data_IF_281529187491
#
_entry.id   IF_281529187491
#
_cell.length_a   1.000
_cell.length_b   1.000
_cell.length_c   1.000
_cell.angle_alpha   90.00
_cell.angle_beta   90.00
_cell.angle_gamma   90.00
#
_symmetry.space_group_name_H-M   'P 1'
#
loop_
_entity.id
_entity.type
_entity.pdbx_description
1 polymer ?
2 water ?
#
# COMPACT_ATOMS: atom_id res chain seq x y z
N UNK A 1 30.62 -6.14 42.10
CA UNK A 1 31.44 -6.32 40.88
C UNK A 1 31.53 -5.01 40.09
N UNK A 2 32.74 -4.78 39.61
CA UNK A 2 33.08 -3.62 38.77
C UNK A 2 32.61 -3.87 37.32
N UNK A 3 32.34 -5.14 37.02
CA UNK A 3 31.73 -5.54 35.74
C UNK A 3 30.27 -5.09 35.68
N UNK A 4 29.53 -5.37 36.76
CA UNK A 4 28.17 -4.89 36.93
C UNK A 4 28.08 -3.38 36.83
N UNK A 5 28.94 -2.69 37.57
CA UNK A 5 29.03 -1.23 37.48
C UNK A 5 29.11 -0.77 36.01
N UNK A 6 29.90 -1.49 35.21
CA UNK A 6 30.17 -1.14 33.81
C UNK A 6 28.96 -1.33 32.91
N UNK A 7 28.37 -2.52 32.96
CA UNK A 7 27.13 -2.81 32.28
C UNK A 7 26.00 -1.87 32.68
N UNK A 8 25.85 -1.60 33.97
CA UNK A 8 24.85 -0.63 34.43
C UNK A 8 25.05 0.73 33.78
N UNK A 9 26.31 1.16 33.70
CA UNK A 9 26.62 2.46 33.10
C UNK A 9 26.24 2.44 31.61
N UNK A 10 26.58 1.37 30.89
CA UNK A 10 26.27 1.30 29.47
C UNK A 10 24.74 1.24 29.23
N UNK A 11 24.02 0.49 30.05
CA UNK A 11 22.56 0.44 29.97
C UNK A 11 21.94 1.81 30.18
N UNK A 12 22.46 2.57 31.14
CA UNK A 12 22.02 3.96 31.35
C UNK A 12 22.24 4.88 30.15
N UNK A 13 23.39 4.77 29.51
CA UNK A 13 23.68 5.57 28.32
C UNK A 13 22.79 5.20 27.17
N UNK A 14 22.64 3.89 26.94
CA UNK A 14 21.80 3.40 25.85
C UNK A 14 20.33 3.77 26.13
N UNK A 15 19.87 3.60 27.36
CA UNK A 15 18.49 3.98 27.71
C UNK A 15 18.23 5.47 27.48
N UNK A 16 19.14 6.33 27.92
CA UNK A 16 18.96 7.76 27.76
C UNK A 16 18.90 8.09 26.25
N UNK A 17 19.79 7.50 25.47
CA UNK A 17 19.73 7.70 24.02
C UNK A 17 18.36 7.22 23.49
N UNK A 18 17.96 5.98 23.82
CA UNK A 18 16.67 5.45 23.34
C UNK A 18 15.42 6.23 23.77
N UNK A 19 15.43 6.79 24.97
CA UNK A 19 14.31 7.63 25.39
C UNK A 19 14.29 8.92 24.57
N UNK A 20 15.45 9.42 24.15
CA UNK A 20 15.46 10.61 23.29
C UNK A 20 14.89 10.33 21.90
N UNK A 21 15.21 9.18 21.31
CA UNK A 21 14.63 8.77 20.04
C UNK A 21 13.10 8.63 20.17
N UNK A 22 12.64 8.04 21.26
CA UNK A 22 11.19 7.96 21.54
C UNK A 22 10.52 9.33 21.65
N UNK A 23 11.20 10.27 22.29
CA UNK A 23 10.70 11.65 22.39
C UNK A 23 10.52 12.27 21.00
N UNK A 24 11.47 12.02 20.11
CA UNK A 24 11.36 12.44 18.72
C UNK A 24 10.18 11.77 18.03
N UNK A 25 10.04 10.46 18.21
CA UNK A 25 8.98 9.68 17.52
C UNK A 25 7.57 10.08 17.98
N UNK A 26 7.46 10.61 19.19
CA UNK A 26 6.18 10.97 19.79
C UNK A 26 5.93 12.47 19.86
N UNK A 27 6.74 13.28 19.17
CA UNK A 27 6.56 14.74 19.17
C UNK A 27 6.68 15.40 20.53
N UNK A 28 7.53 14.87 21.40
CA UNK A 28 7.67 15.36 22.78
C UNK A 28 9.06 15.90 23.11
N UNK A 29 10.03 15.85 22.18
CA UNK A 29 11.41 16.23 22.55
C UNK A 29 11.49 17.68 23.01
N UNK A 30 12.50 17.98 23.80
CA UNK A 30 12.69 19.37 24.22
C UNK A 30 13.43 20.13 23.12
N UNK A 31 12.96 21.33 22.78
CA UNK A 31 13.52 22.08 21.64
C UNK A 31 14.01 23.47 22.01
N UNK A 32 14.99 23.95 21.26
CA UNK A 32 15.65 25.23 21.52
C UNK A 32 14.69 26.40 21.48
N UNK A 33 15.14 27.52 22.04
CA UNK A 33 14.25 28.64 22.37
C UNK A 33 13.20 28.99 21.29
N UNK A 34 13.56 28.86 20.03
CA UNK A 34 12.61 29.14 18.96
C UNK A 34 12.70 28.14 17.81
N UNK A 35 12.98 26.88 18.14
CA UNK A 35 13.05 25.81 17.16
C UNK A 35 11.68 25.16 17.04
N UNK A 36 11.54 24.26 16.08
CA UNK A 36 10.32 23.49 15.91
C UNK A 36 10.67 22.01 16.09
N UNK A 37 9.79 21.26 16.75
CA UNK A 37 9.99 19.83 16.95
C UNK A 37 9.99 19.08 15.64
N UNK A 38 10.72 17.97 15.59
CA UNK A 38 10.79 17.15 14.36
C UNK A 38 9.39 16.77 13.85
N UNK A 39 8.52 16.35 14.76
CA UNK A 39 7.19 15.91 14.38
C UNK A 39 6.37 17.04 13.74
N UNK A 40 6.53 18.27 14.23
CA UNK A 40 5.84 19.39 13.61
C UNK A 40 6.46 19.71 12.23
N UNK A 41 7.77 19.64 12.09
CA UNK A 41 8.42 19.84 10.80
C UNK A 41 7.96 18.82 9.75
N UNK A 42 7.70 17.59 10.18
CA UNK A 42 7.07 16.62 9.29
C UNK A 42 5.65 17.07 8.93
N UNK A 43 4.88 17.51 9.92
CA UNK A 43 3.52 17.94 9.67
C UNK A 43 3.47 19.10 8.65
N UNK A 44 4.45 20.01 8.71
CA UNK A 44 4.54 21.10 7.75
C UNK A 44 4.80 20.54 6.34
N UNK A 45 5.70 19.57 6.21
CA UNK A 45 5.95 18.93 4.91
C UNK A 45 4.70 18.29 4.35
N UNK A 46 3.95 17.59 5.21
CA UNK A 46 2.70 16.96 4.77
C UNK A 46 1.60 17.97 4.44
N UNK A 47 1.65 19.15 5.04
CA UNK A 47 0.73 20.24 4.66
C UNK A 47 1.10 20.78 3.27
N UNK A 48 2.39 20.87 2.97
CA UNK A 48 2.84 21.24 1.64
C UNK A 48 2.38 20.20 0.63
N UNK A 49 2.48 18.93 1.00
CA UNK A 49 2.00 17.84 0.16
C UNK A 49 0.52 18.01 -0.19
N UNK A 50 -0.30 18.37 0.79
CA UNK A 50 -1.72 18.57 0.54
C UNK A 50 -1.97 19.62 -0.51
N UNK A 51 -1.24 20.71 -0.37
CA UNK A 51 -1.30 21.82 -1.32
C UNK A 51 -0.89 21.39 -2.73
N UNK A 52 0.24 20.70 -2.85
CA UNK A 52 0.69 20.19 -4.14
C UNK A 52 -0.41 19.36 -4.82
N UNK A 53 -1.05 18.52 -4.04
CA UNK A 53 -2.11 17.66 -4.55
C UNK A 53 -3.35 18.47 -4.92
N UNK A 54 -3.70 19.46 -4.10
CA UNK A 54 -4.84 20.32 -4.41
C UNK A 54 -4.58 21.07 -5.71
N UNK A 55 -3.41 21.68 -5.83
CA UNK A 55 -3.00 22.38 -7.06
C UNK A 55 -3.01 21.45 -8.27
N UNK A 56 -2.44 20.26 -8.11
CA UNK A 56 -2.48 19.23 -9.16
C UNK A 56 -3.91 18.93 -9.61
N UNK A 57 -4.81 18.77 -8.65
CA UNK A 57 -6.20 18.46 -8.94
C UNK A 57 -6.91 19.59 -9.70
N UNK A 58 -6.74 20.83 -9.24
CA UNK A 58 -7.35 21.98 -9.90
C UNK A 58 -6.74 22.19 -11.29
N UNK A 59 -5.43 21.98 -11.40
CA UNK A 59 -4.74 21.98 -12.68
C UNK A 59 -5.35 20.94 -13.62
N UNK A 60 -5.60 19.74 -13.09
CA UNK A 60 -6.18 18.65 -13.89
C UNK A 60 -7.62 18.91 -14.32
N UNK A 61 -8.43 19.45 -13.41
CA UNK A 61 -9.80 19.87 -13.71
C UNK A 61 -9.82 20.93 -14.82
N UNK A 62 -8.92 21.89 -14.73
CA UNK A 62 -8.88 22.96 -15.71
C UNK A 62 -8.42 22.42 -17.06
N UNK A 63 -7.35 21.62 -17.08
CA UNK A 63 -6.86 21.02 -18.34
C UNK A 63 -7.93 20.16 -19.02
N UNK A 64 -8.69 19.41 -18.23
CA UNK A 64 -9.71 18.53 -18.77
C UNK A 64 -10.91 19.34 -19.27
N UNK A 65 -11.41 20.28 -18.46
CA UNK A 65 -12.51 21.17 -18.91
C UNK A 65 -12.22 21.75 -20.28
N UNK A 66 -10.99 22.24 -20.43
CA UNK A 66 -10.57 22.89 -21.67
C UNK A 66 -10.49 21.90 -22.81
N UNK A 67 -9.98 20.71 -22.55
CA UNK A 67 -9.93 19.69 -23.59
C UNK A 67 -11.34 19.44 -24.15
N UNK A 68 -12.32 19.36 -23.26
CA UNK A 68 -13.71 19.11 -23.65
C UNK A 68 -14.30 20.25 -24.48
N UNK A 69 -14.09 21.49 -24.04
CA UNK A 69 -14.56 22.66 -24.81
C UNK A 69 -13.98 22.64 -26.23
N UNK A 70 -12.68 22.41 -26.34
CA UNK A 70 -11.96 22.40 -27.61
C UNK A 70 -12.53 21.36 -28.56
N UNK A 71 -12.83 20.16 -28.06
CA UNK A 71 -13.48 19.14 -28.87
C UNK A 71 -14.90 19.56 -29.22
N UNK A 72 -15.66 20.02 -28.22
CA UNK A 72 -17.05 20.46 -28.42
C UNK A 72 -17.25 21.29 -29.69
N UNK A 73 -16.18 21.95 -30.15
CA UNK A 73 -16.22 22.74 -31.38
C UNK A 73 -15.45 22.04 -32.52
N UNK A 83 -18.28 9.02 -26.88
CA UNK A 83 -17.16 8.52 -26.08
C UNK A 83 -16.06 7.90 -26.93
N UNK A 84 -15.82 8.47 -28.11
CA UNK A 84 -14.74 8.03 -28.99
C UNK A 84 -13.40 8.59 -28.50
N UNK A 85 -13.49 9.71 -27.78
CA UNK A 85 -12.33 10.37 -27.20
C UNK A 85 -12.06 9.96 -25.75
N UNK A 86 -12.79 8.97 -25.24
CA UNK A 86 -12.63 8.59 -23.85
C UNK A 86 -11.19 8.23 -23.49
N UNK A 87 -10.52 7.50 -24.37
CA UNK A 87 -9.15 7.06 -24.14
C UNK A 87 -8.23 8.26 -24.11
N UNK A 88 -8.57 9.29 -24.89
CA UNK A 88 -7.80 10.51 -24.88
C UNK A 88 -8.00 11.31 -23.60
N UNK A 89 -9.22 11.33 -23.05
CA UNK A 89 -9.50 12.08 -21.82
C UNK A 89 -8.92 11.37 -20.61
N UNK A 90 -9.12 10.06 -20.56
CA UNK A 90 -8.64 9.27 -19.43
C UNK A 90 -7.14 9.47 -19.24
N UNK A 91 -6.41 9.48 -20.35
CA UNK A 91 -4.97 9.75 -20.35
C UNK A 91 -4.58 11.02 -19.59
N UNK A 92 -5.46 12.03 -19.63
CA UNK A 92 -5.16 13.30 -18.94
C UNK A 92 -5.21 13.14 -17.43
N UNK A 93 -6.23 12.46 -16.93
CA UNK A 93 -6.29 12.21 -15.49
C UNK A 93 -5.13 11.28 -15.09
N UNK A 94 -4.94 10.18 -15.82
CA UNK A 94 -3.84 9.26 -15.54
C UNK A 94 -2.51 9.98 -15.44
N UNK A 95 -2.23 10.87 -16.40
CA UNK A 95 -0.96 11.57 -16.42
C UNK A 95 -0.82 12.64 -15.32
N UNK A 96 -1.93 13.20 -14.84
CA UNK A 96 -1.90 14.12 -13.70
C UNK A 96 -1.49 13.41 -12.42
N UNK A 97 -2.01 12.20 -12.22
CA UNK A 97 -1.73 11.41 -11.04
C UNK A 97 -0.30 10.85 -11.07
N UNK A 98 0.11 10.31 -12.20
CA UNK A 98 1.52 9.91 -12.43
C UNK A 98 2.56 11.03 -12.13
N UNK A 99 2.17 12.29 -12.35
CA UNK A 99 3.08 13.43 -12.12
C UNK A 99 3.37 13.63 -10.65
N UNK A 100 2.50 13.11 -9.78
CA UNK A 100 2.72 13.16 -8.32
C UNK A 100 3.72 12.13 -7.80
N UNK A 101 4.17 11.21 -8.65
CA UNK A 101 5.00 10.08 -8.17
C UNK A 101 6.37 10.53 -7.69
N UNK A 102 7.12 11.21 -8.54
CA UNK A 102 8.50 11.62 -8.17
C UNK A 102 8.52 12.63 -7.00
N UNK A 103 7.60 13.61 -6.99
CA UNK A 103 7.44 14.47 -5.81
C UNK A 103 7.15 13.66 -4.55
N UNK A 104 6.36 12.61 -4.67
CA UNK A 104 6.13 11.74 -3.53
C UNK A 104 7.44 11.14 -3.04
N UNK A 105 8.25 10.63 -3.97
CA UNK A 105 9.56 10.08 -3.61
C UNK A 105 10.50 11.20 -3.13
N UNK A 106 10.39 12.40 -3.69
CA UNK A 106 11.24 13.48 -3.21
C UNK A 106 10.93 13.76 -1.75
N UNK A 107 9.65 13.86 -1.41
CA UNK A 107 9.24 14.10 -0.02
C UNK A 107 9.78 13.00 0.91
N UNK A 108 9.70 11.74 0.47
CA UNK A 108 10.33 10.66 1.22
C UNK A 108 11.76 11.04 1.55
N UNK A 109 12.55 11.46 0.56
CA UNK A 109 13.98 11.77 0.79
C UNK A 109 14.17 12.98 1.68
N UNK A 110 13.35 14.02 1.50
CA UNK A 110 13.44 15.24 2.29
C UNK A 110 13.17 14.91 3.76
N UNK A 111 12.12 14.14 4.01
CA UNK A 111 11.76 13.80 5.38
C UNK A 111 12.77 12.88 6.04
N UNK A 112 13.35 11.91 5.32
CA UNK A 112 14.28 10.98 5.96
C UNK A 112 15.56 11.70 6.31
N UNK A 113 15.93 12.70 5.52
CA UNK A 113 17.05 13.56 5.88
C UNK A 113 16.83 14.30 7.21
N UNK A 114 15.63 14.79 7.45
CA UNK A 114 15.31 15.50 8.70
C UNK A 114 15.41 14.56 9.88
N UNK A 115 14.94 13.33 9.70
CA UNK A 115 14.91 12.36 10.77
C UNK A 115 16.30 11.86 11.04
N UNK A 116 17.06 11.52 10.00
CA UNK A 116 18.44 11.13 10.18
C UNK A 116 19.26 12.19 10.95
N UNK A 117 19.01 13.47 10.68
CA UNK A 117 19.72 14.57 11.34
C UNK A 117 19.28 14.69 12.79
N UNK A 118 17.98 14.58 13.03
CA UNK A 118 17.45 14.57 14.38
C UNK A 118 18.17 13.47 15.18
N UNK A 119 18.17 12.25 14.64
CA UNK A 119 18.75 11.11 15.33
C UNK A 119 20.25 11.30 15.53
N UNK A 120 20.92 11.92 14.58
CA UNK A 120 22.34 12.17 14.70
C UNK A 120 22.60 13.18 15.82
N UNK A 121 21.77 14.19 15.96
CA UNK A 121 21.93 15.18 17.05
C UNK A 121 21.64 14.58 18.41
N UNK A 122 20.76 13.58 18.48
CA UNK A 122 20.57 12.85 19.72
C UNK A 122 21.86 12.08 20.06
N UNK A 123 22.46 11.50 19.03
CA UNK A 123 23.72 10.80 19.19
C UNK A 123 24.84 11.73 19.63
N UNK A 124 24.92 12.93 19.06
CA UNK A 124 25.93 13.90 19.48
C UNK A 124 25.69 14.26 20.95
N UNK A 125 24.45 14.63 21.25
CA UNK A 125 24.06 15.04 22.60
C UNK A 125 24.36 13.99 23.66
N UNK A 126 24.19 12.72 23.33
CA UNK A 126 24.36 11.65 24.31
C UNK A 126 25.77 11.10 24.39
N UNK A 127 26.49 11.10 23.27
CA UNK A 127 27.67 10.27 23.12
C UNK A 127 28.89 11.02 22.60
N UNK A 128 28.95 12.34 22.63
CA UNK A 128 30.12 13.00 22.04
C UNK A 128 31.35 12.97 22.92
N UNK A 129 31.20 12.51 24.17
CA UNK A 129 32.36 12.19 25.03
C UNK A 129 32.70 10.68 24.98
N UNK A 130 31.90 9.91 24.25
CA UNK A 130 32.11 8.47 24.07
C UNK A 130 32.15 8.19 22.58
N UNK A 131 33.28 8.56 22.00
CA UNK A 131 33.52 8.51 20.56
C UNK A 131 33.18 7.20 19.85
N UNK A 132 33.42 6.05 20.50
CA UNK A 132 33.15 4.74 19.88
C UNK A 132 31.67 4.40 19.84
N UNK A 133 30.99 4.74 20.93
CA UNK A 133 29.57 4.59 21.06
C UNK A 133 28.87 5.55 20.10
N UNK A 134 29.39 6.77 20.01
CA UNK A 134 28.92 7.72 19.01
C UNK A 134 29.06 7.20 17.56
N UNK A 135 30.25 6.74 17.16
CA UNK A 135 30.38 6.29 15.78
C UNK A 135 29.55 5.02 15.55
N UNK A 136 29.52 4.14 16.53
CA UNK A 136 28.66 2.95 16.44
C UNK A 136 27.19 3.32 16.21
N UNK A 137 26.68 4.27 16.99
CA UNK A 137 25.30 4.74 16.86
C UNK A 137 25.04 5.37 15.50
N UNK A 138 26.00 6.14 15.01
CA UNK A 138 25.92 6.75 13.68
C UNK A 138 25.89 5.72 12.56
N UNK A 139 26.72 4.70 12.66
CA UNK A 139 26.71 3.66 11.63
C UNK A 139 25.35 2.91 11.60
N UNK A 140 24.72 2.76 12.76
CA UNK A 140 23.39 2.17 12.83
C UNK A 140 22.31 3.13 12.29
N UNK A 141 22.42 4.41 12.63
CA UNK A 141 21.53 5.44 12.09
C UNK A 141 21.54 5.43 10.54
N UNK A 142 22.72 5.23 9.97
CA UNK A 142 22.91 5.22 8.53
C UNK A 142 22.49 3.89 7.88
N UNK A 143 22.76 2.76 8.50
CA UNK A 143 22.37 1.49 7.88
C UNK A 143 20.86 1.39 7.86
N UNK A 144 20.21 1.80 8.95
CA UNK A 144 18.76 1.67 9.03
C UNK A 144 18.07 2.70 8.10
N UNK A 145 18.67 3.87 7.91
CA UNK A 145 18.17 4.84 6.94
C UNK A 145 18.05 4.14 5.59
N UNK A 146 19.17 3.57 5.14
CA UNK A 146 19.23 2.93 3.83
C UNK A 146 18.11 1.93 3.71
N UNK A 147 18.03 1.02 4.68
CA UNK A 147 17.08 -0.08 4.62
C UNK A 147 15.62 0.39 4.55
N UNK A 148 15.26 1.36 5.38
CA UNK A 148 13.84 1.75 5.50
C UNK A 148 13.39 2.65 4.34
N UNK A 149 14.31 3.47 3.86
CA UNK A 149 14.07 4.35 2.73
C UNK A 149 13.87 3.52 1.45
N UNK A 150 14.67 2.49 1.23
CA UNK A 150 14.44 1.58 0.10
C UNK A 150 13.01 1.00 0.17
N UNK A 151 12.60 0.63 1.38
CA UNK A 151 11.31 -0.03 1.57
C UNK A 151 10.16 0.96 1.40
N UNK A 152 10.33 2.16 1.97
CA UNK A 152 9.32 3.22 1.82
C UNK A 152 9.15 3.63 0.37
N UNK A 153 10.25 3.74 -0.36
CA UNK A 153 10.14 4.12 -1.77
C UNK A 153 9.39 3.06 -2.57
N UNK A 154 9.67 1.80 -2.29
CA UNK A 154 9.00 0.72 -2.96
C UNK A 154 7.49 0.78 -2.75
N UNK A 155 7.06 1.03 -1.51
CA UNK A 155 5.63 1.08 -1.20
C UNK A 155 4.99 2.32 -1.82
N UNK A 156 5.69 3.44 -1.79
CA UNK A 156 5.19 4.65 -2.46
C UNK A 156 4.97 4.39 -3.95
N UNK A 157 5.99 3.80 -4.60
CA UNK A 157 5.92 3.56 -6.04
C UNK A 157 4.82 2.56 -6.38
N UNK A 158 4.68 1.53 -5.55
CA UNK A 158 3.60 0.56 -5.66
C UNK A 158 2.24 1.26 -5.53
N UNK A 159 2.16 2.23 -4.62
CA UNK A 159 0.90 2.90 -4.44
C UNK A 159 0.53 3.58 -5.73
N UNK A 160 1.51 4.19 -6.39
CA UNK A 160 1.24 4.88 -7.65
C UNK A 160 0.85 3.98 -8.77
N UNK A 161 1.40 2.78 -8.88
CA UNK A 161 0.88 1.89 -9.91
C UNK A 161 -0.51 1.36 -9.55
N UNK A 162 -0.86 1.32 -8.28
CA UNK A 162 -2.24 0.94 -7.91
C UNK A 162 -3.21 2.00 -8.38
N UNK A 163 -2.78 3.25 -8.33
CA UNK A 163 -3.64 4.37 -8.70
C UNK A 163 -3.95 4.45 -10.19
N UNK A 164 -3.07 3.90 -11.02
CA UNK A 164 -3.33 3.79 -12.47
C UNK A 164 -4.46 2.78 -12.81
N UNK A 165 -5.39 2.54 -11.87
CA UNK A 165 -6.63 1.81 -12.15
C UNK A 165 -7.80 2.68 -11.67
N UNK A 166 -8.74 2.99 -12.56
CA UNK A 166 -9.86 3.86 -12.20
C UNK A 166 -10.67 3.22 -11.08
N UNK A 167 -10.85 3.94 -9.97
CA UNK A 167 -11.66 3.49 -8.83
C UNK A 167 -11.05 2.26 -8.21
N UNK A 208 -24.09 12.30 -21.50
CA UNK A 208 -23.57 13.55 -22.03
C UNK A 208 -22.04 13.57 -22.00
N UNK A 209 -21.47 14.61 -22.58
CA UNK A 209 -20.05 14.89 -22.45
C UNK A 209 -19.71 15.32 -21.01
N UNK A 210 -20.72 15.83 -20.30
CA UNK A 210 -20.59 16.24 -18.88
C UNK A 210 -20.54 15.09 -17.87
N UNK A 211 -20.96 13.90 -18.28
CA UNK A 211 -20.91 12.75 -17.39
C UNK A 211 -19.59 12.01 -17.51
N UNK A 212 -18.89 12.19 -18.63
CA UNK A 212 -17.53 11.69 -18.76
C UNK A 212 -16.59 12.58 -17.95
N UNK A 213 -16.84 13.89 -17.99
CA UNK A 213 -16.11 14.84 -17.17
C UNK A 213 -16.27 14.53 -15.68
N UNK A 214 -17.51 14.36 -15.24
CA UNK A 214 -17.77 14.11 -13.83
C UNK A 214 -17.23 12.74 -13.39
N UNK A 215 -17.30 11.75 -14.28
CA UNK A 215 -16.73 10.42 -14.04
C UNK A 215 -15.22 10.49 -13.82
N UNK A 216 -14.50 11.01 -14.82
CA UNK A 216 -13.05 11.07 -14.72
C UNK A 216 -12.59 11.98 -13.57
N UNK A 217 -13.33 13.06 -13.30
CA UNK A 217 -12.96 13.96 -12.20
C UNK A 217 -13.30 13.37 -10.86
N UNK A 218 -14.26 12.45 -10.83
CA UNK A 218 -14.57 11.71 -9.62
C UNK A 218 -13.34 10.91 -9.26
N UNK A 219 -12.86 10.16 -10.25
CA UNK A 219 -11.66 9.35 -10.10
C UNK A 219 -10.45 10.17 -9.65
N UNK A 220 -10.23 11.32 -10.27
CA UNK A 220 -9.08 12.19 -9.91
C UNK A 220 -9.17 12.62 -8.44
N UNK A 221 -10.36 13.06 -8.00
CA UNK A 221 -10.55 13.48 -6.60
C UNK A 221 -10.27 12.36 -5.61
N UNK A 222 -10.77 11.16 -5.93
CA UNK A 222 -10.64 10.03 -5.04
C UNK A 222 -9.18 9.62 -4.93
N UNK A 223 -8.49 9.54 -6.07
CA UNK A 223 -7.04 9.31 -6.08
C UNK A 223 -6.25 10.41 -5.37
N UNK A 224 -6.70 11.66 -5.47
CA UNK A 224 -5.99 12.78 -4.82
C UNK A 224 -6.07 12.64 -3.31
N UNK A 225 -7.26 12.36 -2.81
CA UNK A 225 -7.44 12.19 -1.36
C UNK A 225 -6.56 11.08 -0.85
N UNK A 226 -6.54 9.96 -1.55
CA UNK A 226 -5.73 8.83 -1.12
C UNK A 226 -4.25 9.16 -1.13
N UNK A 227 -3.77 9.80 -2.17
CA UNK A 227 -2.35 10.11 -2.26
C UNK A 227 -1.97 11.09 -1.17
N UNK A 228 -2.86 12.04 -0.88
CA UNK A 228 -2.62 13.07 0.14
C UNK A 228 -2.48 12.47 1.53
N UNK A 229 -3.18 11.37 1.73
CA UNK A 229 -3.24 10.76 3.03
C UNK A 229 -2.23 9.62 3.18
N UNK A 230 -2.15 8.75 2.18
CA UNK A 230 -1.40 7.51 2.30
C UNK A 230 0.12 7.65 2.14
N UNK A 231 0.57 8.63 1.36
CA UNK A 231 2.03 8.81 1.21
C UNK A 231 2.69 9.30 2.53
N UNK A 232 2.11 10.30 3.21
CA UNK A 232 2.67 10.68 4.54
C UNK A 232 2.60 9.54 5.56
N UNK A 233 1.54 8.75 5.51
CA UNK A 233 1.43 7.57 6.35
C UNK A 233 2.58 6.59 6.09
N UNK A 234 2.86 6.33 4.82
CA UNK A 234 3.96 5.44 4.45
C UNK A 234 5.27 6.00 4.98
N UNK A 235 5.51 7.27 4.69
CA UNK A 235 6.75 7.92 5.09
C UNK A 235 6.99 7.91 6.63
N UNK A 236 5.96 8.29 7.37
CA UNK A 236 6.02 8.36 8.79
C UNK A 236 6.23 6.96 9.41
N UNK A 237 5.54 5.94 8.87
CA UNK A 237 5.65 4.58 9.39
C UNK A 237 7.03 4.03 9.21
N UNK A 238 7.61 4.24 8.04
CA UNK A 238 8.91 3.68 7.72
C UNK A 238 10.04 4.51 8.27
N UNK A 239 9.97 5.83 8.10
CA UNK A 239 11.10 6.70 8.36
C UNK A 239 11.06 7.48 9.66
N UNK A 240 10.00 7.32 10.45
CA UNK A 240 10.07 7.77 11.85
C UNK A 240 9.75 6.63 12.78
N UNK A 241 8.54 6.08 12.74
CA UNK A 241 8.24 4.98 13.65
C UNK A 241 9.16 3.75 13.50
N UNK A 242 9.26 3.15 12.32
CA UNK A 242 10.05 1.91 12.15
C UNK A 242 11.54 2.21 12.33
N UNK A 243 12.01 3.24 11.64
CA UNK A 243 13.39 3.73 11.77
C UNK A 243 13.78 3.88 13.25
N UNK A 244 12.91 4.57 13.99
CA UNK A 244 13.13 4.82 15.41
C UNK A 244 13.20 3.52 16.21
N UNK A 245 12.23 2.63 15.95
CA UNK A 245 12.15 1.36 16.68
C UNK A 245 13.34 0.48 16.36
N UNK A 246 13.73 0.40 15.09
CA UNK A 246 14.88 -0.45 14.72
C UNK A 246 16.17 0.09 15.32
N UNK A 247 16.33 1.42 15.35
CA UNK A 247 17.53 2.02 15.92
C UNK A 247 17.58 1.62 17.37
N UNK A 248 16.50 1.78 18.09
CA UNK A 248 16.52 1.44 19.50
C UNK A 248 16.94 -0.02 19.74
N UNK A 249 16.38 -0.95 18.96
CA UNK A 249 16.74 -2.37 19.05
C UNK A 249 18.21 -2.61 18.69
N UNK A 250 18.72 -1.91 17.69
CA UNK A 250 20.14 -2.03 17.31
C UNK A 250 21.08 -1.58 18.44
N UNK A 251 20.67 -0.58 19.20
CA UNK A 251 21.47 -0.12 20.34
C UNK A 251 21.47 -1.14 21.50
N UNK A 252 20.32 -1.75 21.78
CA UNK A 252 20.22 -2.80 22.78
C UNK A 252 21.10 -3.99 22.43
N UNK A 253 21.29 -4.26 21.15
CA UNK A 253 22.19 -5.34 20.69
C UNK A 253 23.63 -5.16 21.18
N UNK A 254 24.04 -3.92 21.39
CA UNK A 254 25.38 -3.65 21.95
C UNK A 254 25.61 -4.26 23.32
N UNK A 255 24.55 -4.64 24.04
CA UNK A 255 24.69 -5.28 25.35
C UNK A 255 25.09 -6.76 25.26
N UNK A 256 25.05 -7.34 24.07
CA UNK A 256 25.35 -8.76 23.95
C UNK A 256 26.80 -9.09 24.34
N UNK A 257 27.77 -8.33 23.85
CA UNK A 257 29.19 -8.65 24.04
C UNK A 257 29.86 -7.85 25.18
N UNK A 258 29.88 -8.49 26.34
CA UNK A 258 30.53 -8.03 27.58
C UNK A 258 31.95 -7.45 27.41
N UNK A 259 32.76 -8.09 26.58
CA UNK A 259 34.15 -7.69 26.40
C UNK A 259 34.32 -6.40 25.58
N UNK A 260 33.24 -5.94 24.94
CA UNK A 260 33.24 -4.69 24.16
C UNK A 260 32.76 -3.47 24.97
N UNK A 261 32.22 -3.70 26.16
CA UNK A 261 31.65 -2.61 26.97
C UNK A 261 32.66 -1.48 27.23
N UNK A 262 33.88 -1.85 27.58
CA UNK A 262 34.90 -0.87 27.90
C UNK A 262 35.25 -0.02 26.70
N UNK A 263 35.35 -0.65 25.53
CA UNK A 263 35.62 0.04 24.27
C UNK A 263 34.50 1.03 23.92
N UNK A 264 33.25 0.60 24.10
CA UNK A 264 32.09 1.48 23.91
C UNK A 264 32.14 2.69 24.86
N UNK A 265 32.60 2.45 26.10
CA UNK A 265 32.66 3.46 27.16
C UNK A 265 33.95 4.30 27.17
N UNK A 266 34.83 4.09 26.18
CA UNK A 266 36.09 4.80 26.09
C UNK A 266 35.79 6.29 26.04
N UNK A 267 36.37 7.05 26.96
CA UNK A 267 36.02 8.47 27.10
C UNK A 267 37.21 9.39 27.02
N UNK A 268 38.24 9.01 26.29
CA UNK A 268 39.45 9.84 26.24
C UNK A 268 39.29 10.94 25.18
N UNK B 2 1.04 -27.59 -41.82
CA UNK B 2 2.29 -26.83 -41.50
C UNK B 2 2.43 -26.62 -39.99
N UNK B 3 3.66 -26.55 -39.51
CA UNK B 3 3.92 -26.14 -38.13
C UNK B 3 3.40 -24.73 -37.90
N UNK B 4 3.55 -23.89 -38.93
CA UNK B 4 3.18 -22.49 -38.83
C UNK B 4 1.67 -22.27 -38.74
N UNK B 5 0.89 -23.18 -39.29
CA UNK B 5 -0.56 -23.05 -39.24
C UNK B 5 -1.07 -23.33 -37.82
N UNK B 6 -0.50 -24.37 -37.21
CA UNK B 6 -0.77 -24.69 -35.81
C UNK B 6 -0.46 -23.52 -34.93
N UNK B 7 0.73 -22.94 -35.11
CA UNK B 7 1.15 -21.81 -34.30
C UNK B 7 0.13 -20.67 -34.34
N UNK B 8 -0.31 -20.31 -35.54
CA UNK B 8 -1.20 -19.18 -35.70
C UNK B 8 -2.60 -19.46 -35.17
N UNK B 9 -3.05 -20.70 -35.28
CA UNK B 9 -4.33 -21.11 -34.71
C UNK B 9 -4.26 -20.92 -33.20
N UNK B 10 -3.12 -21.26 -32.63
CA UNK B 10 -2.90 -21.16 -31.20
C UNK B 10 -2.79 -19.72 -30.72
N UNK B 11 -2.14 -18.89 -31.52
CA UNK B 11 -2.07 -17.48 -31.26
C UNK B 11 -3.51 -16.97 -31.16
N UNK B 12 -4.32 -17.30 -32.16
CA UNK B 12 -5.73 -16.88 -32.15
C UNK B 12 -6.48 -17.34 -30.90
N UNK B 13 -6.30 -18.58 -30.50
CA UNK B 13 -7.09 -19.11 -29.38
C UNK B 13 -6.67 -18.44 -28.08
N UNK B 14 -5.36 -18.31 -27.91
CA UNK B 14 -4.78 -17.67 -26.73
C UNK B 14 -5.18 -16.21 -26.67
N UNK B 15 -5.19 -15.56 -27.82
CA UNK B 15 -5.40 -14.11 -27.88
C UNK B 15 -6.87 -13.77 -27.66
N UNK B 16 -7.78 -14.61 -28.14
CA UNK B 16 -9.21 -14.42 -27.88
C UNK B 16 -9.54 -14.62 -26.38
N UNK B 17 -8.91 -15.61 -25.77
CA UNK B 17 -9.05 -15.84 -24.33
C UNK B 17 -8.56 -14.59 -23.56
N UNK B 18 -7.36 -14.13 -23.90
CA UNK B 18 -6.80 -12.91 -23.32
C UNK B 18 -7.68 -11.66 -23.52
N UNK B 19 -8.33 -11.55 -24.67
CA UNK B 19 -9.29 -10.46 -24.86
C UNK B 19 -10.45 -10.60 -23.86
N UNK B 20 -10.95 -11.81 -23.68
CA UNK B 20 -12.02 -12.04 -22.71
C UNK B 20 -11.61 -11.70 -21.26
N UNK B 21 -10.37 -12.04 -20.91
CA UNK B 21 -9.84 -11.69 -19.57
C UNK B 21 -9.77 -10.15 -19.43
N UNK B 22 -9.31 -9.45 -20.48
CA UNK B 22 -9.28 -7.99 -20.47
C UNK B 22 -10.64 -7.34 -20.30
N UNK B 23 -11.66 -7.86 -20.96
CA UNK B 23 -13.00 -7.30 -20.82
C UNK B 23 -13.47 -7.42 -19.37
N UNK B 24 -13.05 -8.50 -18.73
CA UNK B 24 -13.41 -8.80 -17.34
C UNK B 24 -12.77 -7.77 -16.42
N UNK B 25 -11.48 -7.54 -16.65
CA UNK B 25 -10.68 -6.55 -15.92
C UNK B 25 -11.17 -5.09 -16.08
N UNK B 26 -11.89 -4.81 -17.18
CA UNK B 26 -12.39 -3.47 -17.46
C UNK B 26 -13.92 -3.31 -17.27
N UNK B 27 -14.56 -4.30 -16.65
CA UNK B 27 -15.99 -4.25 -16.36
C UNK B 27 -16.93 -4.32 -17.56
N UNK B 28 -16.44 -4.78 -18.70
CA UNK B 28 -17.20 -4.67 -19.95
C UNK B 28 -17.42 -6.01 -20.64
N UNK B 29 -17.46 -7.10 -19.88
CA UNK B 29 -17.67 -8.42 -20.49
C UNK B 29 -19.13 -8.60 -20.88
N UNK B 30 -19.37 -9.45 -21.88
CA UNK B 30 -20.73 -9.74 -22.31
C UNK B 30 -21.35 -10.71 -21.31
N UNK B 31 -22.57 -10.40 -20.87
CA UNK B 31 -23.25 -11.17 -19.83
C UNK B 31 -24.71 -11.46 -20.19
N UNK B 32 -25.35 -12.33 -19.41
CA UNK B 32 -26.77 -12.69 -19.59
C UNK B 32 -27.74 -11.68 -18.98
N UNK B 33 -29.03 -11.89 -19.23
CA UNK B 33 -30.10 -10.93 -18.89
C UNK B 33 -30.27 -10.67 -17.39
N UNK B 34 -30.30 -11.73 -16.59
CA UNK B 34 -30.41 -11.61 -15.13
C UNK B 34 -29.08 -11.98 -14.46
N UNK B 35 -28.11 -12.34 -15.29
CA UNK B 35 -26.73 -12.50 -14.88
C UNK B 35 -26.18 -11.15 -14.43
N UNK B 36 -24.93 -11.13 -13.94
CA UNK B 36 -24.29 -9.89 -13.52
C UNK B 36 -22.78 -9.92 -13.77
N UNK B 37 -22.23 -8.75 -14.07
CA UNK B 37 -20.81 -8.64 -14.38
C UNK B 37 -19.96 -8.77 -13.14
N UNK B 38 -18.75 -9.30 -13.35
CA UNK B 38 -17.79 -9.48 -12.27
C UNK B 38 -17.62 -8.18 -11.51
N UNK B 39 -17.48 -7.10 -12.26
CA UNK B 39 -17.15 -5.84 -11.65
C UNK B 39 -18.25 -5.36 -10.73
N UNK B 40 -19.49 -5.69 -11.05
CA UNK B 40 -20.62 -5.37 -10.19
C UNK B 40 -20.62 -6.27 -8.95
N UNK B 41 -20.25 -7.52 -9.12
CA UNK B 41 -20.13 -8.42 -7.99
C UNK B 41 -19.09 -7.91 -7.01
N UNK B 42 -17.94 -7.46 -7.53
CA UNK B 42 -16.93 -6.84 -6.68
C UNK B 42 -17.43 -5.58 -5.95
N UNK B 43 -18.16 -4.74 -6.65
CA UNK B 43 -18.65 -3.47 -6.10
C UNK B 43 -19.64 -3.73 -4.95
N UNK B 44 -20.52 -4.72 -5.10
CA UNK B 44 -21.46 -5.09 -4.04
C UNK B 44 -20.70 -5.52 -2.78
N UNK B 45 -19.61 -6.26 -3.02
CA UNK B 45 -18.79 -6.74 -1.93
C UNK B 45 -18.13 -5.56 -1.19
N UNK B 46 -17.72 -4.52 -1.93
CA UNK B 46 -17.12 -3.36 -1.32
C UNK B 46 -18.15 -2.47 -0.61
N UNK B 47 -19.38 -2.46 -1.09
CA UNK B 47 -20.40 -1.78 -0.33
C UNK B 47 -20.61 -2.49 1.03
N UNK B 48 -20.54 -3.82 1.01
CA UNK B 48 -20.66 -4.61 2.22
C UNK B 48 -19.53 -4.22 3.18
N UNK B 49 -18.30 -4.14 2.66
CA UNK B 49 -17.15 -3.67 3.43
C UNK B 49 -17.42 -2.31 4.09
N UNK B 50 -18.04 -1.42 3.35
CA UNK B 50 -18.32 -0.09 3.83
C UNK B 50 -19.37 -0.10 4.99
N UNK B 51 -20.34 -1.02 4.94
CA UNK B 51 -21.28 -1.21 6.03
C UNK B 51 -20.59 -1.81 7.27
N UNK B 52 -19.64 -2.72 7.06
CA UNK B 52 -18.88 -3.31 8.18
C UNK B 52 -18.04 -2.25 8.90
N UNK B 53 -17.36 -1.43 8.11
CA UNK B 53 -16.56 -0.36 8.66
C UNK B 53 -17.41 0.58 9.51
N UNK B 54 -18.63 0.87 9.04
CA UNK B 54 -19.52 1.74 9.82
C UNK B 54 -20.03 1.08 11.08
N UNK B 55 -20.34 -0.22 11.02
CA UNK B 55 -20.69 -0.93 12.25
C UNK B 55 -19.55 -0.79 13.26
N UNK B 56 -18.33 -1.00 12.78
CA UNK B 56 -17.14 -0.96 13.62
C UNK B 56 -16.87 0.41 14.23
N UNK B 57 -17.12 1.47 13.48
CA UNK B 57 -16.90 2.81 13.99
C UNK B 57 -17.92 3.16 15.09
N UNK B 58 -19.19 2.85 14.85
CA UNK B 58 -20.23 3.14 15.83
C UNK B 58 -20.05 2.34 17.13
N UNK B 59 -19.66 1.07 17.06
CA UNK B 59 -19.36 0.30 18.28
C UNK B 59 -18.19 0.93 19.03
N UNK B 60 -17.11 1.26 18.32
CA UNK B 60 -15.99 1.97 18.94
C UNK B 60 -16.40 3.28 19.60
N UNK B 61 -17.31 4.00 18.95
CA UNK B 61 -17.91 5.20 19.51
C UNK B 61 -18.51 4.93 20.88
N UNK B 62 -19.36 3.92 20.97
CA UNK B 62 -20.05 3.57 22.22
C UNK B 62 -19.18 2.92 23.29
N UNK B 63 -18.15 2.19 22.89
CA UNK B 63 -17.18 1.62 23.85
C UNK B 63 -16.37 2.71 24.51
N UNK B 64 -15.86 3.62 23.68
CA UNK B 64 -15.06 4.74 24.14
C UNK B 64 -15.85 5.66 25.07
N UNK B 65 -17.14 5.82 24.79
CA UNK B 65 -18.08 6.52 25.67
C UNK B 65 -18.17 5.87 27.06
N UNK B 66 -18.39 4.56 27.06
CA UNK B 66 -18.50 3.79 28.31
C UNK B 66 -17.21 3.83 29.15
N UNK B 67 -16.05 3.89 28.52
CA UNK B 67 -14.79 4.03 29.27
C UNK B 67 -14.51 5.48 29.67
N UNK B 68 -14.99 6.44 28.89
CA UNK B 68 -14.82 7.87 29.23
C UNK B 68 -15.78 8.32 30.33
N UNK B 69 -16.80 7.51 30.63
CA UNK B 69 -17.54 7.66 31.88
C UNK B 69 -16.76 6.96 33.01
N UNK B 70 -15.77 7.66 33.53
CA UNK B 70 -14.99 7.24 34.69
C UNK B 70 -14.34 8.42 35.42
N UNK B 86 -5.14 7.57 29.84
CA UNK B 86 -5.17 7.96 28.43
C UNK B 86 -4.69 6.83 27.50
N UNK B 87 -3.54 6.24 27.78
CA UNK B 87 -3.03 5.13 26.97
C UNK B 87 -3.87 3.86 27.12
N UNK B 88 -4.68 3.81 28.18
CA UNK B 88 -5.75 2.82 28.30
C UNK B 88 -6.89 3.14 27.32
N UNK B 89 -7.13 4.43 27.07
CA UNK B 89 -8.17 4.84 26.13
C UNK B 89 -7.78 4.59 24.67
N UNK B 90 -6.56 4.98 24.27
CA UNK B 90 -6.14 4.82 22.88
C UNK B 90 -6.03 3.34 22.49
N UNK B 91 -5.73 2.48 23.46
CA UNK B 91 -5.72 1.02 23.23
C UNK B 91 -7.06 0.51 22.70
N UNK B 92 -8.17 1.13 23.11
CA UNK B 92 -9.48 0.65 22.66
C UNK B 92 -9.78 1.09 21.22
N UNK B 93 -9.34 2.29 20.82
CA UNK B 93 -9.48 2.70 19.41
C UNK B 93 -8.61 1.81 18.51
N UNK B 94 -7.41 1.50 18.96
CA UNK B 94 -6.47 0.72 18.16
C UNK B 94 -6.91 -0.73 18.10
N UNK B 95 -7.53 -1.24 19.15
CA UNK B 95 -8.04 -2.60 19.11
C UNK B 95 -9.30 -2.66 18.23
N UNK B 96 -10.01 -1.55 18.11
CA UNK B 96 -11.19 -1.45 17.26
C UNK B 96 -10.78 -1.45 15.78
N UNK B 97 -9.72 -0.73 15.45
CA UNK B 97 -9.12 -0.78 14.12
C UNK B 97 -8.62 -2.20 13.81
N UNK B 98 -7.85 -2.74 14.75
CA UNK B 98 -7.29 -4.07 14.60
C UNK B 98 -8.37 -5.11 14.25
N UNK B 99 -9.59 -4.96 14.80
CA UNK B 99 -10.68 -5.94 14.57
C UNK B 99 -11.17 -6.03 13.11
N UNK B 100 -10.79 -5.05 12.28
CA UNK B 100 -11.06 -5.10 10.84
C UNK B 100 -10.04 -5.93 10.04
N UNK B 101 -8.92 -6.31 10.64
CA UNK B 101 -7.86 -6.98 9.87
C UNK B 101 -8.31 -8.31 9.28
N UNK B 102 -8.85 -9.20 10.11
CA UNK B 102 -9.28 -10.53 9.59
C UNK B 102 -10.50 -10.45 8.65
N UNK B 103 -11.44 -9.55 8.91
CA UNK B 103 -12.49 -9.35 7.89
C UNK B 103 -11.93 -8.81 6.56
N UNK B 104 -10.96 -7.93 6.63
CA UNK B 104 -10.27 -7.45 5.44
C UNK B 104 -9.73 -8.63 4.63
N UNK B 105 -9.06 -9.55 5.33
CA UNK B 105 -8.48 -10.70 4.68
C UNK B 105 -9.54 -11.68 4.20
N UNK B 106 -10.60 -11.86 4.99
CA UNK B 106 -11.76 -12.62 4.55
C UNK B 106 -12.29 -12.11 3.22
N UNK B 107 -12.40 -10.79 3.07
CA UNK B 107 -12.96 -10.24 1.83
C UNK B 107 -11.97 -10.43 0.66
N UNK B 108 -10.67 -10.46 0.96
CA UNK B 108 -9.64 -10.75 -0.05
C UNK B 108 -9.99 -12.09 -0.66
N UNK B 109 -10.31 -13.06 0.22
CA UNK B 109 -10.54 -14.43 -0.21
C UNK B 109 -11.84 -14.55 -0.98
N UNK B 110 -12.90 -13.89 -0.53
CA UNK B 110 -14.17 -13.99 -1.25
C UNK B 110 -14.09 -13.29 -2.62
N UNK B 111 -13.39 -12.16 -2.71
CA UNK B 111 -13.21 -11.51 -4.02
C UNK B 111 -12.36 -12.40 -4.95
N UNK B 112 -11.25 -12.92 -4.44
CA UNK B 112 -10.42 -13.81 -5.23
C UNK B 112 -11.23 -14.98 -5.82
N UNK B 113 -12.09 -15.59 -5.01
CA UNK B 113 -12.91 -16.70 -5.49
C UNK B 113 -13.79 -16.35 -6.66
N UNK B 114 -14.37 -15.16 -6.65
CA UNK B 114 -15.24 -14.79 -7.75
C UNK B 114 -14.48 -14.45 -9.01
N UNK B 115 -13.27 -13.90 -8.86
CA UNK B 115 -12.44 -13.60 -10.01
C UNK B 115 -11.96 -14.91 -10.62
N UNK B 116 -11.54 -15.84 -9.77
CA UNK B 116 -11.10 -17.15 -10.21
C UNK B 116 -12.21 -17.92 -10.97
N UNK B 117 -13.46 -17.82 -10.52
CA UNK B 117 -14.60 -18.44 -11.19
C UNK B 117 -14.87 -17.76 -12.55
N UNK B 118 -14.80 -16.43 -12.60
CA UNK B 118 -14.99 -15.70 -13.85
C UNK B 118 -13.91 -16.09 -14.86
N UNK B 119 -12.67 -16.19 -14.40
CA UNK B 119 -11.56 -16.55 -15.26
C UNK B 119 -11.75 -17.98 -15.75
N UNK B 120 -12.23 -18.85 -14.87
CA UNK B 120 -12.46 -20.25 -15.21
C UNK B 120 -13.59 -20.37 -16.20
N UNK B 121 -14.65 -19.58 -16.01
CA UNK B 121 -15.75 -19.57 -16.97
C UNK B 121 -15.27 -19.05 -18.35
N UNK B 122 -14.29 -18.15 -18.37
CA UNK B 122 -13.70 -17.75 -19.65
C UNK B 122 -12.92 -18.89 -20.29
N UNK B 123 -12.18 -19.65 -19.51
CA UNK B 123 -11.51 -20.85 -20.01
C UNK B 123 -12.51 -21.81 -20.67
N UNK B 124 -13.65 -21.96 -20.03
CA UNK B 124 -14.72 -22.83 -20.48
C UNK B 124 -15.29 -22.34 -21.81
N UNK B 125 -15.66 -21.06 -21.88
CA UNK B 125 -16.19 -20.49 -23.13
C UNK B 125 -15.18 -20.61 -24.26
N UNK B 126 -13.91 -20.42 -23.98
CA UNK B 126 -12.90 -20.47 -25.04
C UNK B 126 -12.35 -21.82 -25.45
N UNK B 127 -12.21 -22.72 -24.48
CA UNK B 127 -11.42 -23.94 -24.64
C UNK B 127 -12.22 -25.22 -24.35
N UNK B 128 -13.54 -25.15 -24.34
CA UNK B 128 -14.37 -26.34 -24.00
C UNK B 128 -14.25 -27.46 -25.03
N UNK B 129 -13.74 -27.16 -26.22
CA UNK B 129 -13.50 -28.18 -27.25
C UNK B 129 -12.01 -28.56 -27.40
N UNK B 130 -11.18 -28.08 -26.48
CA UNK B 130 -9.74 -28.39 -26.42
C UNK B 130 -9.35 -28.63 -24.95
N UNK B 131 -9.55 -29.84 -24.45
CA UNK B 131 -9.48 -30.11 -23.00
C UNK B 131 -8.10 -29.91 -22.39
N UNK B 132 -7.04 -30.16 -23.18
CA UNK B 132 -5.67 -29.96 -22.71
C UNK B 132 -5.32 -28.47 -22.56
N UNK B 133 -5.96 -27.64 -23.36
CA UNK B 133 -5.76 -26.20 -23.27
C UNK B 133 -6.56 -25.70 -22.09
N UNK B 134 -7.75 -26.26 -21.88
CA UNK B 134 -8.61 -25.86 -20.78
C UNK B 134 -7.98 -26.22 -19.43
N UNK B 135 -7.39 -27.42 -19.37
CA UNK B 135 -6.63 -27.90 -18.21
C UNK B 135 -5.41 -27.03 -17.94
N UNK B 136 -4.73 -26.60 -18.99
CA UNK B 136 -3.54 -25.79 -18.83
C UNK B 136 -3.92 -24.38 -18.38
N UNK B 137 -4.96 -23.83 -18.97
CA UNK B 137 -5.48 -22.53 -18.56
C UNK B 137 -5.81 -22.52 -17.07
N UNK B 138 -6.60 -23.50 -16.65
CA UNK B 138 -7.04 -23.63 -15.27
C UNK B 138 -5.89 -23.73 -14.27
N UNK B 139 -4.89 -24.51 -14.65
CA UNK B 139 -3.69 -24.65 -13.86
C UNK B 139 -2.94 -23.30 -13.68
N UNK B 140 -2.96 -22.43 -14.69
CA UNK B 140 -2.36 -21.11 -14.54
C UNK B 140 -3.22 -20.22 -13.63
N UNK B 141 -4.53 -20.32 -13.82
CA UNK B 141 -5.50 -19.63 -13.00
C UNK B 141 -5.29 -19.91 -11.51
N UNK B 142 -4.96 -21.16 -11.18
CA UNK B 142 -4.70 -21.52 -9.80
C UNK B 142 -3.29 -21.09 -9.34
N UNK B 143 -2.26 -21.30 -10.15
CA UNK B 143 -0.92 -20.90 -9.75
C UNK B 143 -0.88 -19.39 -9.44
N UNK B 144 -1.34 -18.56 -10.37
CA UNK B 144 -1.29 -17.09 -10.20
C UNK B 144 -2.15 -16.63 -9.00
N UNK B 145 -3.31 -17.24 -8.79
CA UNK B 145 -4.13 -16.95 -7.65
C UNK B 145 -3.34 -17.05 -6.35
N UNK B 146 -2.68 -18.20 -6.18
CA UNK B 146 -1.89 -18.48 -4.98
C UNK B 146 -0.87 -17.37 -4.77
N UNK B 147 -0.10 -17.08 -5.81
CA UNK B 147 0.92 -16.05 -5.70
C UNK B 147 0.37 -14.65 -5.34
N UNK B 148 -0.67 -14.21 -6.03
CA UNK B 148 -1.17 -12.86 -5.85
C UNK B 148 -1.95 -12.72 -4.54
N UNK B 149 -2.61 -13.78 -4.11
CA UNK B 149 -3.39 -13.76 -2.89
C UNK B 149 -2.46 -13.66 -1.68
N UNK B 150 -1.32 -14.34 -1.76
CA UNK B 150 -0.24 -14.22 -0.77
C UNK B 150 0.19 -12.75 -0.66
N UNK B 151 0.40 -12.11 -1.80
CA UNK B 151 0.91 -10.74 -1.83
C UNK B 151 -0.17 -9.78 -1.39
N UNK B 152 -1.37 -9.98 -1.91
CA UNK B 152 -2.54 -9.22 -1.45
C UNK B 152 -2.65 -9.19 0.06
N UNK B 153 -2.54 -10.36 0.68
CA UNK B 153 -2.74 -10.48 2.11
C UNK B 153 -1.64 -9.74 2.85
N UNK B 154 -0.43 -9.92 2.35
CA UNK B 154 0.74 -9.30 2.89
C UNK B 154 0.54 -7.78 3.02
N UNK B 155 0.06 -7.13 1.97
CA UNK B 155 -0.10 -5.67 1.97
C UNK B 155 -1.29 -5.22 2.80
N UNK B 156 -2.36 -6.00 2.82
CA UNK B 156 -3.46 -5.71 3.70
C UNK B 156 -2.92 -5.69 5.14
N UNK B 157 -2.14 -6.67 5.49
CA UNK B 157 -1.73 -6.81 6.88
C UNK B 157 -0.72 -5.71 7.23
N UNK B 158 0.15 -5.37 6.28
CA UNK B 158 1.04 -4.20 6.44
C UNK B 158 0.24 -2.93 6.67
N UNK B 159 -0.78 -2.68 5.87
CA UNK B 159 -1.64 -1.52 6.12
C UNK B 159 -2.15 -1.46 7.56
N UNK B 160 -2.66 -2.57 8.07
CA UNK B 160 -3.15 -2.56 9.45
C UNK B 160 -2.03 -2.35 10.45
N UNK B 161 -0.83 -2.86 10.16
CA UNK B 161 0.34 -2.53 10.94
C UNK B 161 0.55 -1.00 10.92
N UNK B 162 0.45 -0.38 9.75
CA UNK B 162 0.64 1.05 9.62
C UNK B 162 -0.40 1.80 10.42
N UNK B 163 -1.65 1.35 10.35
CA UNK B 163 -2.73 2.07 11.04
C UNK B 163 -2.50 2.17 12.55
N UNK B 164 -1.81 1.21 13.14
CA UNK B 164 -1.58 1.21 14.58
C UNK B 164 -0.74 2.42 15.08
N UNK B 165 -0.21 3.28 14.19
CA UNK B 165 0.23 4.65 14.59
C UNK B 165 -0.88 5.72 14.49
N UNK B 166 -1.06 6.44 15.58
CA UNK B 166 -2.05 7.52 15.67
C UNK B 166 -1.37 8.88 15.45
N UNK B 211 -12.24 15.55 27.23
CA UNK B 211 -11.39 16.25 26.26
C UNK B 211 -10.85 15.31 25.16
N UNK B 212 -10.10 14.29 25.58
CA UNK B 212 -9.41 13.36 24.67
C UNK B 212 -10.35 12.60 23.71
N UNK B 213 -11.62 12.45 24.08
CA UNK B 213 -12.62 11.79 23.25
C UNK B 213 -12.66 12.30 21.81
N UNK B 214 -12.40 13.60 21.63
CA UNK B 214 -12.44 14.23 20.31
C UNK B 214 -11.18 13.93 19.50
N UNK B 215 -10.04 13.83 20.17
CA UNK B 215 -8.77 13.48 19.53
C UNK B 215 -8.75 12.01 19.09
N UNK B 216 -9.46 11.15 19.83
CA UNK B 216 -9.44 9.71 19.54
C UNK B 216 -10.49 9.31 18.50
N UNK B 217 -11.69 9.86 18.59
CA UNK B 217 -12.73 9.56 17.60
C UNK B 217 -12.47 10.24 16.26
N UNK B 218 -11.60 11.23 16.25
CA UNK B 218 -11.16 11.88 15.02
C UNK B 218 -10.16 10.95 14.33
N UNK B 219 -9.31 10.31 15.12
CA UNK B 219 -8.37 9.32 14.62
C UNK B 219 -9.05 7.99 14.25
N UNK B 220 -10.14 7.63 14.93
CA UNK B 220 -10.92 6.44 14.58
C UNK B 220 -11.59 6.63 13.22
N UNK B 221 -12.15 7.81 13.03
CA UNK B 221 -12.78 8.18 11.76
C UNK B 221 -11.78 8.14 10.60
N UNK B 222 -10.57 8.65 10.85
CA UNK B 222 -9.53 8.71 9.82
C UNK B 222 -9.14 7.32 9.37
N UNK B 223 -8.74 6.50 10.34
CA UNK B 223 -8.46 5.08 10.14
C UNK B 223 -9.61 4.39 9.42
N UNK B 224 -10.83 4.55 9.92
CA UNK B 224 -11.98 3.92 9.28
C UNK B 224 -12.11 4.34 7.80
N UNK B 225 -11.86 5.63 7.53
CA UNK B 225 -11.89 6.15 6.17
C UNK B 225 -10.79 5.57 5.26
N UNK B 226 -9.55 5.48 5.75
CA UNK B 226 -8.46 4.89 4.96
C UNK B 226 -8.73 3.41 4.68
N UNK B 227 -9.11 2.66 5.71
CA UNK B 227 -9.42 1.25 5.55
C UNK B 227 -10.54 1.05 4.51
N UNK B 228 -11.58 1.86 4.60
CA UNK B 228 -12.74 1.74 3.72
C UNK B 228 -12.33 1.75 2.27
N UNK B 229 -11.43 2.65 1.91
CA UNK B 229 -10.99 2.77 0.51
C UNK B 229 -9.78 1.92 0.14
N UNK B 230 -8.79 1.80 1.03
CA UNK B 230 -7.52 1.18 0.65
C UNK B 230 -7.61 -0.33 0.49
N UNK B 231 -8.36 -0.99 1.38
CA UNK B 231 -8.47 -2.44 1.30
C UNK B 231 -9.08 -2.87 -0.05
N UNK B 232 -10.23 -2.28 -0.45
CA UNK B 232 -10.72 -2.57 -1.79
C UNK B 232 -9.69 -2.30 -2.88
N UNK B 233 -9.00 -1.17 -2.79
CA UNK B 233 -8.01 -0.84 -3.81
C UNK B 233 -6.94 -1.96 -3.89
N UNK B 234 -6.36 -2.32 -2.76
CA UNK B 234 -5.36 -3.42 -2.74
C UNK B 234 -5.93 -4.70 -3.39
N UNK B 235 -7.16 -5.03 -3.03
CA UNK B 235 -7.77 -6.28 -3.48
C UNK B 235 -7.98 -6.29 -5.01
N UNK B 236 -8.46 -5.19 -5.57
CA UNK B 236 -8.63 -5.07 -7.00
C UNK B 236 -7.29 -5.14 -7.72
N UNK B 237 -6.32 -4.38 -7.21
CA UNK B 237 -5.03 -4.35 -7.84
C UNK B 237 -4.40 -5.74 -7.97
N UNK B 238 -4.38 -6.49 -6.87
CA UNK B 238 -3.70 -7.78 -6.89
C UNK B 238 -4.54 -8.85 -7.53
N UNK B 239 -5.83 -8.87 -7.18
CA UNK B 239 -6.69 -10.01 -7.48
C UNK B 239 -7.57 -9.83 -8.70
N UNK B 240 -7.59 -8.64 -9.29
CA UNK B 240 -8.21 -8.49 -10.63
C UNK B 240 -7.19 -8.03 -11.67
N UNK B 241 -6.58 -6.87 -11.43
CA UNK B 241 -5.71 -6.29 -12.42
C UNK B 241 -4.41 -7.09 -12.62
N UNK B 242 -3.64 -7.29 -11.55
CA UNK B 242 -2.39 -8.06 -11.64
C UNK B 242 -2.68 -9.52 -11.95
N UNK B 243 -3.65 -10.10 -11.27
CA UNK B 243 -4.05 -11.49 -11.53
C UNK B 243 -4.34 -11.66 -13.02
N UNK B 244 -5.24 -10.85 -13.55
CA UNK B 244 -5.58 -10.86 -14.98
C UNK B 244 -4.42 -10.69 -15.93
N UNK B 245 -3.58 -9.68 -15.69
CA UNK B 245 -2.43 -9.41 -16.57
C UNK B 245 -1.45 -10.56 -16.58
N UNK B 246 -1.19 -11.10 -15.39
CA UNK B 246 -0.23 -12.19 -15.28
C UNK B 246 -0.76 -13.47 -15.94
N UNK B 247 -2.07 -13.69 -15.87
CA UNK B 247 -2.69 -14.87 -16.48
C UNK B 247 -2.46 -14.82 -18.00
N UNK B 248 -2.69 -13.64 -18.57
CA UNK B 248 -2.52 -13.41 -20.00
C UNK B 248 -1.08 -13.67 -20.41
N UNK B 249 -0.14 -13.29 -19.55
CA UNK B 249 1.27 -13.51 -19.85
C UNK B 249 1.64 -14.98 -19.74
N UNK B 250 1.04 -15.67 -18.76
CA UNK B 250 1.31 -17.10 -18.59
C UNK B 250 0.76 -17.93 -19.75
N UNK B 251 -0.36 -17.49 -20.31
CA UNK B 251 -0.93 -18.15 -21.50
C UNK B 251 -0.08 -17.88 -22.72
N UNK B 252 0.43 -16.66 -22.90
CA UNK B 252 1.22 -16.36 -24.07
C UNK B 252 2.53 -17.17 -24.05
N UNK B 253 2.97 -17.57 -22.87
CA UNK B 253 4.17 -18.39 -22.72
C UNK B 253 4.02 -19.78 -23.39
N UNK B 254 2.79 -20.24 -23.53
CA UNK B 254 2.55 -21.52 -24.17
C UNK B 254 3.09 -21.56 -25.61
N UNK B 255 3.33 -20.38 -26.18
CA UNK B 255 3.86 -20.26 -27.55
C UNK B 255 5.36 -20.57 -27.67
N UNK B 256 6.06 -20.68 -26.55
CA UNK B 256 7.49 -20.93 -26.57
C UNK B 256 7.87 -22.32 -27.08
N UNK B 257 7.20 -23.35 -26.57
CA UNK B 257 7.56 -24.73 -26.88
C UNK B 257 6.64 -25.29 -27.94
N UNK B 258 7.11 -25.23 -29.19
CA UNK B 258 6.28 -25.64 -30.34
C UNK B 258 6.08 -27.15 -30.47
N UNK B 259 6.81 -27.94 -29.69
CA UNK B 259 6.58 -29.37 -29.64
C UNK B 259 5.33 -29.72 -28.82
N UNK B 260 4.81 -28.78 -28.04
CA UNK B 260 3.60 -29.02 -27.25
C UNK B 260 2.29 -28.55 -27.93
N UNK B 261 2.40 -27.94 -29.11
CA UNK B 261 1.24 -27.36 -29.79
C UNK B 261 0.14 -28.39 -30.10
N UNK B 262 0.55 -29.57 -30.58
CA UNK B 262 -0.40 -30.62 -30.96
C UNK B 262 -1.15 -31.16 -29.76
N UNK B 263 -0.47 -31.26 -28.63
CA UNK B 263 -1.13 -31.66 -27.38
C UNK B 263 -2.13 -30.59 -26.91
N UNK B 264 -1.75 -29.31 -26.95
CA UNK B 264 -2.66 -28.22 -26.57
C UNK B 264 -3.90 -28.18 -27.47
N UNK B 265 -3.71 -28.48 -28.75
CA UNK B 265 -4.79 -28.39 -29.73
C UNK B 265 -5.55 -29.71 -29.91
N UNK B 266 -5.26 -30.71 -29.10
CA UNK B 266 -5.93 -32.00 -29.22
C UNK B 266 -7.44 -31.79 -28.98
N UNK B 267 -8.25 -32.38 -29.86
CA UNK B 267 -9.69 -32.19 -29.81
C UNK B 267 -10.36 -33.34 -29.08
N UNK B 268 -11.65 -33.15 -28.79
CA UNK B 268 -12.44 -34.12 -28.01
C UNK B 268 -12.62 -35.42 -28.79
N UNK B 269 -12.79 -35.29 -30.11
CA UNK B 269 -12.96 -36.45 -31.00
C UNK B 269 -11.83 -37.46 -30.95
N UNK B 270 -10.64 -37.07 -30.48
CA UNK B 270 -9.54 -38.01 -30.36
C UNK B 270 -8.77 -37.98 -29.01
N UNK B 271 -9.50 -37.95 -27.89
CA UNK B 271 -8.87 -38.11 -26.56
C UNK B 271 -8.91 -39.58 -26.11
#
# INVERSE_FOLDING_TARGET
EDENEKMFFLIDKVNAFNQDITALMQGEETVGEEDIRLFTRLRHEFHKWSTIIENNFQEGHKILSRKIQKFENQYRGRELPGFVNYRTFETIVKQQIKALEEPAVDMLHTVTDMVRLAFTDVSIKNFEEFFNLHRTAKSKIEDIRAEQEREGEKLIRLHFQMEQIVYCQDQVYRGALQKVREKELEEEKKKKSWDFGAFQSSSATDSSMEEIFQHLMAYHQEASKRISSHIPLIIQFFMLQTYGQQLQKAMLQLLQDKDTYSWLLKERSDT
EDENEKMFFLIDKVNAFNQDITALMQGEETVGEEDIRLFTRLRHEFHKWSTIIENNFQEGHKILSRKIQKFENQYRGRELPGFVNYRTFETIVKQQIKALEEPAVDMLHTVTDMVRLAFTDVSIKNFEEFFNLHRTAKSKIEDIRAEQEREGEKLIRLHFQMEQIVYCQDQVYRGALQKVREKELEEEKKKKSWDFGAFQSSSATDSSMEEIFQHLMAYHQEASKRISSHIPLIIQFFMLQTYGQQLQKAMLQLLQDKDTYSWLLKERSDT
#
